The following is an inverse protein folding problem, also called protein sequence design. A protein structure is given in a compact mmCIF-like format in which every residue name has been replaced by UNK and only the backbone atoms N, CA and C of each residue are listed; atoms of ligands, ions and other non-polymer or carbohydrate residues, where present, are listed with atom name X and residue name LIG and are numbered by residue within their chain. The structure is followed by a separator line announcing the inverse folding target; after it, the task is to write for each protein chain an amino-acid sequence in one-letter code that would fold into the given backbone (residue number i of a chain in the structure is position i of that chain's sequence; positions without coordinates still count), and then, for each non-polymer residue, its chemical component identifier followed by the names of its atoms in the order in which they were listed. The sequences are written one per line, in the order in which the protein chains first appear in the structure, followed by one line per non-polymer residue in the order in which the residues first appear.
data_IF_993071759703
#
_entry.id   IF_993071759703
#
_cell.length_a   1.000
_cell.length_b   1.000
_cell.length_c   1.000
_cell.angle_alpha   90.00
_cell.angle_beta   90.00
_cell.angle_gamma   90.00
#
_symmetry.space_group_name_H-M   'P 1'
#
loop_
_entity.id
_entity.type
_entity.pdbx_description
1 polymer ?
#
# COMPACT_ATOMS: atom_id res chain seq x y z
N UNK A 1 30.91 1.74 4.73
CA UNK A 1 29.86 3.05 5.46
C UNK A 1 29.08 3.14 4.30
N UNK A 2 27.97 3.23 4.60
CA UNK A 2 26.28 2.92 3.99
C UNK A 2 26.17 4.55 3.79
N UNK A 3 25.58 4.78 2.80
CA UNK A 3 25.51 6.54 2.72
C UNK A 3 23.88 7.13 2.69
N UNK A 4 23.26 6.18 3.12
CA UNK A 4 21.74 6.14 3.07
C UNK A 4 21.24 5.80 4.44
N UNK A 5 21.42 6.63 5.22
CA UNK A 5 20.82 6.98 6.78
C UNK A 5 20.23 8.67 6.54
N UNK A 6 19.40 8.88 5.60
CA UNK A 6 18.49 9.59 6.18
C UNK A 6 18.01 9.10 7.24
N UNK A 7 18.34 10.73 8.15
CA UNK A 7 18.19 10.57 9.48
C UNK A 7 16.65 10.17 9.53
N UNK A 8 15.99 9.20 9.97
CA UNK A 8 14.99 8.73 10.19
C UNK A 8 14.19 9.42 11.14
N UNK A 9 14.57 10.11 12.14
CA UNK A 9 14.41 10.75 13.14
C UNK A 9 14.19 12.32 12.69
N UNK A 10 14.66 12.64 11.56
CA UNK A 10 14.19 14.17 10.88
C UNK A 10 14.32 14.03 9.29
N UNK A 11 12.86 13.51 8.80
CA UNK A 11 12.95 13.78 7.57
C UNK A 11 13.20 14.59 6.88
N UNK A 12 13.33 14.87 5.55
CA UNK A 12 13.52 15.62 5.03
C UNK A 12 11.57 15.81 4.35
N UNK A 13 11.12 17.28 4.73
CA UNK A 13 9.50 17.68 4.30
C UNK A 13 8.39 16.55 5.07
N UNK A 14 8.89 16.52 6.65
CA UNK A 14 7.39 15.61 7.08
C UNK A 14 6.16 15.31 6.24
N UNK A 15 5.30 14.77 6.79
CA UNK A 15 3.99 14.62 6.21
C UNK A 15 3.09 14.64 7.22
N UNK A 16 2.07 15.38 7.47
CA UNK A 16 0.97 15.43 7.89
C UNK A 16 0.30 14.04 8.06
N UNK A 17 -0.69 13.74 9.12
CA UNK A 17 -1.66 12.74 8.91
C UNK A 17 -2.48 12.89 8.20
N UNK A 18 -3.16 13.38 7.26
CA UNK A 18 -3.80 13.41 6.36
C UNK A 18 -2.99 13.33 4.87
N UNK A 19 -2.01 13.99 4.89
CA UNK A 19 -1.06 13.93 3.22
C UNK A 19 -0.95 12.33 3.57
N UNK A 20 -0.08 12.07 4.84
CA UNK A 20 0.49 10.32 4.60
C UNK A 20 -0.76 9.61 4.32
N UNK A 21 -2.20 9.68 4.65
CA UNK A 21 -3.34 9.25 4.79
C UNK A 21 -3.87 9.21 2.96
N UNK A 22 -3.52 10.55 2.57
CA UNK A 22 -3.76 10.32 1.25
C UNK A 22 -2.93 9.71 0.28
N UNK A 23 -1.47 9.77 0.70
CA UNK A 23 -0.57 9.42 0.20
C UNK A 23 -0.81 7.76 -0.18
N UNK A 24 -1.59 7.16 0.51
CA UNK A 24 -1.91 5.88 0.26
C UNK A 24 -3.44 5.12 -0.02
N UNK A 25 -4.28 6.34 0.20
CA UNK A 25 -5.86 6.10 0.12
C UNK A 25 -5.94 6.51 -0.76
N UNK A 26 -5.67 7.61 -1.93
CA UNK A 26 -5.68 7.74 -3.34
C UNK A 26 -5.18 6.84 -4.35
N UNK A 27 -4.03 6.27 -4.03
CA UNK A 27 -3.48 5.23 -5.01
C UNK A 27 -4.59 3.97 -5.00
N UNK A 28 -4.71 3.26 -3.69
CA UNK A 28 -5.66 2.02 -3.28
C UNK A 28 -7.42 2.36 -4.46
N UNK A 29 -7.49 4.00 -3.97
CA UNK A 29 -8.84 4.02 -4.82
C UNK A 29 -8.46 3.77 -6.30
N UNK A 30 -7.28 4.20 -6.90
CA UNK A 30 -6.79 4.06 -8.06
C UNK A 30 -6.69 2.69 -8.77
N UNK A 31 -6.31 2.23 -7.74
CA UNK A 31 -5.79 0.22 -8.19
C UNK A 31 -7.17 -0.31 -7.59
N UNK A 32 -8.26 -0.05 -7.27
CA UNK A 32 -9.36 -0.79 -7.35
C UNK A 32 -10.09 -0.64 -8.76
N UNK A 33 -10.36 0.88 -9.04
CA UNK A 33 -11.20 1.13 -9.97
C UNK A 33 -10.33 0.65 -10.99
N UNK A 34 -9.06 1.23 -11.54
CA UNK A 34 -8.54 0.81 -12.87
C UNK A 34 -8.30 -0.68 -12.97
N UNK A 35 -7.81 -1.29 -12.20
CA UNK A 35 -7.62 -2.41 -11.81
C UNK A 35 -9.16 -3.26 -11.97
N UNK A 36 -9.95 -2.44 -11.76
CA UNK A 36 -11.56 -3.43 -11.97
C UNK A 36 -11.87 -4.38 -11.27
N UNK A 37 -11.30 -4.56 -9.33
CA UNK A 37 -11.01 -5.44 -8.36
C UNK A 37 -12.31 -5.78 -7.98
N UNK A 38 -13.00 -6.54 -7.98
CA UNK A 38 -14.29 -7.16 -7.45
C UNK A 38 -14.18 -7.47 -5.99
N UNK A 39 -15.53 -7.06 -5.46
CA UNK A 39 -15.66 -7.22 -4.34
C UNK A 39 -14.60 -6.59 -3.22
N UNK A 40 -14.29 -5.39 -3.38
CA UNK A 40 -13.47 -4.57 -2.77
C UNK A 40 -13.75 -4.08 -1.13
N UNK A 41 -13.05 -4.47 -0.62
CA UNK A 41 -13.13 -3.68 1.34
C UNK A 41 -11.19 -3.28 1.60
N UNK A 42 -11.65 -2.60 2.27
CA UNK A 42 -10.07 -2.45 3.10
C UNK A 42 -9.75 -1.53 4.22
N UNK A 43 -9.12 -1.49 4.55
CA UNK A 43 -8.88 -0.62 5.75
C UNK A 43 -7.40 -0.10 5.55
N UNK A 44 -7.29 1.05 6.57
CA UNK A 44 -5.98 2.02 6.32
C UNK A 44 -5.49 1.87 8.07
N UNK A 45 -4.19 2.01 8.27
CA UNK A 45 -3.52 2.15 9.46
C UNK A 45 -2.39 2.82 9.24
N UNK A 46 -1.95 2.80 10.39
CA UNK A 46 -0.20 2.79 11.13
C UNK A 46 0.62 2.39 11.11
N UNK A 47 1.66 1.99 10.37
CA UNK A 47 2.61 1.38 10.52
C UNK A 47 4.14 2.28 10.95
N UNK A 48 4.72 1.99 12.32
CA UNK A 48 6.30 2.76 12.49
C UNK A 48 6.87 1.94 11.46
N UNK A 49 8.20 2.70 11.15
CA UNK A 49 9.32 2.63 10.40
C UNK A 49 10.27 2.28 11.76
N UNK A 50 10.28 1.58 12.34
CA UNK A 50 11.26 1.43 13.47
C UNK A 50 10.91 -0.26 14.07
N UNK A 51 11.52 -0.54 15.15
CA UNK A 51 11.24 -1.59 15.78
C UNK A 51 11.36 -0.81 17.10
N UNK A 52 10.48 0.50 17.35
CA UNK A 52 10.51 0.94 18.45
C UNK A 52 9.08 1.28 18.62
N UNK A 53 8.14 1.18 18.02
CA UNK A 53 7.11 1.90 17.91
C UNK A 53 7.26 3.38 18.04
N UNK A 54 7.79 3.97 17.35
CA UNK A 54 8.01 5.48 17.69
C UNK A 54 7.84 6.11 16.03
N UNK A 55 7.80 7.26 16.17
CA UNK A 55 7.98 7.97 14.53
C UNK A 55 9.22 7.77 14.04
N UNK A 56 9.61 7.76 12.45
CA UNK A 56 8.38 8.07 11.76
C UNK A 56 7.23 6.89 11.33
N UNK A 57 6.40 6.91 11.18
CA UNK A 57 4.95 6.30 10.80
C UNK A 57 5.09 6.62 9.16
N UNK A 58 4.28 5.35 8.75
CA UNK A 58 4.04 5.27 7.28
C UNK A 58 2.45 5.25 7.47
N UNK A 59 1.56 5.67 6.03
CA UNK A 59 0.26 5.47 5.90
C UNK A 59 0.68 3.37 5.59
N UNK A 60 0.04 3.17 5.44
CA UNK A 60 -0.86 1.38 5.40
C UNK A 60 -2.01 1.21 5.02
N UNK A 61 -2.37 0.96 3.17
CA UNK A 61 -3.77 0.30 3.70
C UNK A 61 -3.55 -1.17 3.17
N UNK A 62 -4.81 -1.97 3.51
CA UNK A 62 -4.67 -3.61 2.59
C UNK A 62 -5.92 -2.70 1.88
N UNK A 63 -5.99 -3.64 0.54
CA UNK A 63 -7.15 -3.57 -0.28
C UNK A 63 -7.36 -4.97 -0.18
N UNK A 64 -8.50 -5.69 -0.06
CA UNK A 64 -9.14 -7.04 -0.37
C UNK A 64 -9.52 -7.48 -1.38
N UNK A 65 -9.57 -8.38 -2.33
CA UNK A 65 -10.41 -8.42 -3.99
C UNK A 65 -10.80 -10.01 -3.98
N UNK A 66 -11.51 -10.37 -4.61
CA UNK A 66 -12.07 -11.80 -5.35
C UNK A 66 -11.40 -11.54 -6.50
N UNK A 67 -10.97 -13.20 -6.75
CA UNK A 67 -10.35 -13.33 -8.27
C UNK A 67 -11.29 -13.51 -9.34
N UNK A 68 -12.13 -13.39 -10.67
CA UNK A 68 -13.06 -13.74 -11.20
C UNK A 68 -13.01 -15.03 -11.33
N UNK A 69 -14.30 -16.04 -11.11
CA UNK A 69 -14.19 -16.95 -11.50
C UNK A 69 -13.52 -17.74 -12.51
N UNK A 70 -13.02 -18.95 -12.82
CA UNK A 70 -12.19 -19.36 -13.61
C UNK A 70 -10.44 -19.12 -14.20
N UNK A 71 -10.07 -18.01 -13.45
CA UNK A 71 -8.89 -17.63 -13.29
C UNK A 71 -7.63 -18.14 -12.79
N UNK A 72 -6.97 -18.00 -13.20
CA UNK A 72 -5.41 -18.43 -12.62
C UNK A 72 -5.21 -17.30 -11.61
N UNK A 73 -5.07 -17.53 -10.04
CA UNK A 73 -4.57 -16.15 -8.80
C UNK A 73 -3.83 -15.53 -9.12
N UNK A 74 -2.28 -16.27 -9.41
CA UNK A 74 -0.97 -15.53 -9.51
C UNK A 74 -0.95 -14.64 -10.87
N UNK A 75 -1.65 -15.58 -12.14
CA UNK A 75 -2.20 -14.71 -13.52
C UNK A 75 -2.73 -13.11 -13.18
N UNK A 76 -3.56 -13.66 -12.69
CA UNK A 76 -4.74 -12.37 -12.13
C UNK A 76 -3.48 -11.37 -11.58
N UNK A 77 -2.76 -11.63 -10.57
CA UNK A 77 -2.62 -10.49 -9.51
C UNK A 77 -1.14 -10.06 -10.83
N UNK A 78 -0.33 -10.18 -11.57
CA UNK A 78 0.09 -10.12 -12.95
C UNK A 78 -0.33 -9.16 -13.66
N UNK A 79 -1.42 -9.69 -13.90
CA UNK A 79 -2.49 -8.56 -14.88
C UNK A 79 -2.74 -7.23 -14.20
N UNK A 80 -3.28 -7.37 -12.86
CA UNK A 80 -3.29 -5.95 -11.63
C UNK A 80 -2.38 -5.31 -11.90
N UNK A 81 -0.73 -5.56 -11.94
CA UNK A 81 0.10 -5.49 -11.96
C UNK A 81 0.64 -4.55 -13.14
N UNK A 82 0.62 -5.55 -14.17
CA UNK A 82 0.66 -5.22 -15.52
C UNK A 82 -0.27 -3.98 -15.76
N UNK A 83 -1.50 -3.68 -15.22
CA UNK A 83 -2.97 -2.47 -15.61
C UNK A 83 -2.22 -1.25 -15.23
N UNK A 84 -1.91 -1.38 -13.58
CA UNK A 84 -1.27 -0.13 -13.19
C UNK A 84 0.04 0.55 -14.18
N UNK A 85 1.04 -0.75 -14.24
CA UNK A 85 1.82 0.03 -15.07
C UNK A 85 1.78 0.61 -16.36
N UNK A 86 0.73 0.20 -17.08
CA UNK A 86 0.20 0.92 -18.15
C UNK A 86 -0.69 2.31 -17.97
N UNK A 87 -0.73 2.24 -16.47
CA UNK A 87 -1.34 3.55 -15.72
C UNK A 87 -0.16 4.58 -14.66
N UNK A 88 1.31 4.18 -15.49
CA UNK A 88 2.05 5.27 -14.76
C UNK A 88 3.08 4.50 -13.54
N UNK A 89 2.46 3.49 -13.25
CA UNK A 89 3.37 2.68 -11.95
C UNK A 89 3.99 2.14 -12.88
N UNK A 90 5.25 1.87 -11.91
CA UNK A 90 6.29 1.63 -12.17
C UNK A 90 6.78 -0.11 -11.61
N UNK A 91 7.30 -1.21 -12.43
CA UNK A 91 7.35 -2.63 -12.19
C UNK A 91 7.99 -2.89 -11.33
N UNK A 92 8.36 -3.65 -10.61
CA UNK A 92 8.91 -4.08 -9.12
C UNK A 92 9.34 -3.30 -8.02
N UNK A 93 9.40 -3.38 -6.61
CA UNK A 93 9.52 -2.64 -5.89
C UNK A 93 10.78 -1.50 -5.92
N UNK A 94 10.47 -0.50 -5.24
CA UNK A 94 11.44 0.45 -4.73
C UNK A 94 13.13 -0.16 -4.99
N UNK A 95 14.11 0.64 -5.00
CA UNK A 95 15.40 -0.17 -4.89
C UNK A 95 16.18 -0.55 -3.80
N UNK A 96 16.52 -1.43 -3.82
CA UNK A 96 16.90 -2.11 -2.52
C UNK A 96 15.82 -2.71 -1.66
N UNK A 97 14.41 -3.13 -1.85
CA UNK A 97 13.56 -3.76 -1.27
C UNK A 97 13.53 -4.53 -1.84
N UNK A 98 12.98 -5.97 -1.43
CA UNK A 98 13.24 -7.36 -1.88
C UNK A 98 11.58 -7.69 -0.99
N UNK A 99 10.12 -7.50 -1.36
CA UNK A 99 9.28 -7.99 -1.37
C UNK A 99 9.37 -9.36 -1.43
N UNK A 100 7.54 -9.58 -0.69
CA UNK A 100 7.12 -10.92 -1.31
C UNK A 100 5.92 -11.03 -2.28
N UNK A 101 5.67 -11.27 -3.18
CA UNK A 101 4.36 -10.91 -4.04
C UNK A 101 4.72 -10.50 -5.16
N UNK A 102 4.10 -9.66 -6.48
CA UNK A 102 3.65 -8.88 -7.46
C UNK A 102 4.09 -7.75 -6.87
N UNK A 103 5.23 -6.61 -7.15
CA UNK A 103 5.44 -5.76 -6.69
C UNK A 103 5.45 -4.75 -7.54
N UNK A 104 4.64 -3.00 -7.50
CA UNK A 104 4.73 -2.13 -8.65
C UNK A 104 5.00 -0.79 -7.59
N UNK A 105 4.91 0.01 -7.81
CA UNK A 105 5.33 1.14 -6.94
C UNK A 105 5.67 3.03 -7.72
N UNK A 106 5.52 4.15 -7.29
CA UNK A 106 5.08 4.95 -7.74
C UNK A 106 4.82 5.99 -6.73
N UNK A 107 5.55 7.65 -7.15
CA UNK A 107 5.74 8.54 -6.22
C UNK A 107 5.80 8.29 -4.32
N UNK A 108 6.94 7.72 -4.15
CA UNK A 108 6.65 7.10 -2.96
C UNK A 108 6.28 6.15 -2.31
N UNK A 109 4.93 5.25 -3.15
CA UNK A 109 4.22 4.05 -2.37
C UNK A 109 4.49 2.97 -3.23
N UNK A 110 4.53 2.18 -2.53
CA UNK A 110 4.92 0.06 -3.09
C UNK A 110 3.42 -0.01 -3.25
N UNK A 111 3.14 -0.84 -3.90
CA UNK A 111 1.75 -1.70 -3.64
C UNK A 111 2.31 -3.07 -4.19
N UNK A 112 2.07 -4.09 -3.32
CA UNK A 112 2.38 -5.16 -3.22
C UNK A 112 1.20 -6.22 -2.89
N UNK A 113 0.89 -6.71 -4.88
CA UNK A 113 -0.66 -7.86 -4.66
C UNK A 113 -0.01 -9.03 -4.72
N UNK A 114 -0.70 -9.25 -4.10
CA UNK A 114 -0.75 -11.03 -3.55
C UNK A 114 -1.77 -12.16 -3.20
N UNK A 115 -1.47 -12.93 -1.97
CA UNK A 115 -2.34 -14.05 -1.45
C UNK A 115 -3.09 -13.08 -0.51
N UNK A 116 -4.12 -13.28 -0.48
CA UNK A 116 -4.74 -12.10 1.05
C UNK A 116 -4.52 -13.04 2.18
N UNK A 117 -4.39 -12.75 3.28
CA UNK A 117 -3.86 -13.15 4.65
C UNK A 117 -5.34 -13.56 5.55
N UNK A 118 -6.23 -13.23 5.02
CA UNK A 118 -7.48 -12.55 5.69
C UNK A 118 -8.41 -13.29 4.83
N UNK A 119 -9.16 -14.18 5.54
CA UNK A 119 -10.66 -15.03 5.30
C UNK A 119 -11.77 -14.13 4.58
N UNK A 120 -11.74 -15.14 3.81
CA UNK A 120 -13.41 -14.57 2.65
C UNK A 120 -12.74 -13.56 1.68
N UNK A 121 -11.52 -13.29 0.85
CA UNK A 121 -10.47 -12.56 -0.26
C UNK A 121 -9.48 -13.35 -0.51
N UNK A 122 -9.68 -13.64 -1.98
CA UNK A 122 -8.72 -14.57 -3.04
C UNK A 122 -7.38 -13.69 -2.88
N UNK A 123 -7.14 -12.43 -2.97
CA UNK A 123 -6.05 -11.41 -3.12
C UNK A 123 -6.36 -10.62 -2.25
N UNK A 124 -5.43 -10.00 -1.85
CA UNK A 124 -4.39 -8.38 -1.41
C UNK A 124 -3.78 -7.83 -1.92
N UNK A 125 -4.02 -6.21 -2.09
CA UNK A 125 -3.29 -5.00 -2.19
C UNK A 125 -2.67 -4.44 -0.99
N UNK A 126 -1.40 -4.74 -0.18
CA UNK A 126 -0.72 -4.13 0.35
C UNK A 126 -0.11 -2.65 0.29
N UNK A 127 -0.51 -1.60 0.38
CA UNK A 127 -0.10 -0.13 0.10
C UNK A 127 0.25 0.41 1.01
N UNK A 128 2.07 0.31 1.01
CA UNK A 128 2.96 1.69 1.97
C UNK A 128 3.31 2.62 1.64
N UNK A 129 2.87 3.34 2.10
CA UNK A 129 3.71 5.17 2.33
C UNK A 129 4.86 5.18 2.57
N UNK A 130 5.48 6.26 2.76
CA UNK A 130 6.77 7.43 2.84
C UNK A 130 6.84 7.22 4.47
N UNK A 131 7.89 6.85 5.10
CA UNK A 131 8.49 6.98 6.76
C UNK A 131 8.33 8.43 7.14
N UNK A 132 7.81 9.19 6.67
CA UNK A 132 7.51 11.08 6.95
C UNK A 132 6.88 11.02 8.18
N UNK A 133 5.83 10.21 8.33
CA UNK A 133 4.69 10.76 9.23
C UNK A 133 5.84 10.97 10.99
N UNK A 134 5.29 12.59 12.02
CA UNK A 134 5.87 12.47 12.79
C UNK A 134 5.37 12.53 13.99
N UNK A 135 3.98 12.15 13.60
CA UNK A 135 2.99 12.17 14.90
C UNK A 135 3.06 10.73 15.65
N UNK A 136 2.62 10.86 17.05
CA UNK A 136 2.37 9.46 17.61
C UNK A 136 1.05 8.53 17.39
N UNK A 137 1.66 7.27 16.50
CA UNK A 137 0.30 6.47 16.25
C UNK A 137 0.49 5.38 16.66
N UNK A 138 1.02 4.83 18.00
CA UNK A 138 1.25 3.95 18.78
C UNK A 138 0.33 2.68 19.29
N UNK A 139 -1.12 3.78 19.43
CA UNK A 139 -2.47 3.64 19.53
C UNK A 139 -3.67 4.03 19.02
N UNK A 140 -3.19 4.05 17.82
CA UNK A 140 -3.89 4.51 16.02
C UNK A 140 -4.64 3.12 16.33
N UNK A 141 -6.09 3.52 15.65
CA UNK A 141 -6.68 1.81 15.08
C UNK A 141 -6.65 1.92 13.61
N UNK A 142 -7.04 0.70 13.08
CA UNK A 142 -7.14 0.21 11.91
C UNK A 142 -8.48 1.58 11.31
N UNK A 143 -8.89 1.90 10.39
CA UNK A 143 -10.04 2.79 9.86
C UNK A 143 -10.33 1.97 8.61
N UNK A 144 -11.79 1.59 8.58
CA UNK A 144 -12.34 1.19 7.67
C UNK A 144 -12.47 2.06 6.38
N UNK A 145 -11.75 1.55 5.13
CA UNK A 145 -12.02 2.61 4.02
C UNK A 145 -13.16 1.81 2.94
N UNK A 146 -13.63 1.10 3.19
CA UNK A 146 -14.16 -0.06 2.15
C UNK A 146 -15.14 1.27 1.28
N UNK A 147 -16.02 2.12 1.81
CA UNK A 147 -16.55 2.58 1.11
C UNK A 147 -16.38 3.54 -0.16
N UNK A 148 -15.00 4.24 0.43
CA UNK A 148 -13.37 5.15 -0.65
C UNK A 148 -13.68 4.51 -1.07
N UNK A 149 -13.47 2.96 -1.34
CA UNK A 149 -12.77 2.00 -2.47
C UNK A 149 -14.01 1.65 -3.59
N UNK A 150 -15.10 1.50 -3.13
CA UNK A 150 -16.16 1.72 -3.71
C UNK A 150 -16.55 2.82 -4.90
N UNK A 151 -16.43 3.59 -3.66
CA UNK A 151 -17.30 5.38 -4.84
C UNK A 151 -15.90 5.65 -5.79
N UNK A 152 -14.90 4.91 -6.50
CA UNK A 152 -13.88 5.50 -6.98
C UNK A 152 -14.37 6.02 -8.14
#
# INVERSE_FOLDING_TARGET
MYPFAHDADRPEHPLSDEQAMAQVIEPAKQIAKVAGLQDVSGEFGWESCNDQGDPPYRGRVNVKFNVPAGMDRNAYFEQVAATMVAHGWLAGPPPGLRPFGTAIHKDGVMAIIGVSPFLGADGDVELSGECRNMGDHRHARWLNISDQLRGG
#
